data_IF_013597319459
#
_entry.id   IF_013597319459
#
_cell.length_a   1.000
_cell.length_b   1.000
_cell.length_c   1.000
_cell.angle_alpha   90.00
_cell.angle_beta   90.00
_cell.angle_gamma   90.00
#
_symmetry.space_group_name_H-M   'P 1'
#
loop_
_entity.id
_entity.type
_entity.pdbx_description
1 polymer ?
#
# COMPACT_ATOMS: atom_id res chain seq x y z
N UNK A 1 -18.82 13.11 -6.57
CA UNK A 1 -18.17 13.89 -5.54
C UNK A 1 -17.83 12.42 -4.75
N UNK A 2 -16.36 12.31 -4.09
CA UNK A 2 -16.43 11.39 -3.29
C UNK A 2 -16.31 10.92 -2.18
N UNK A 3 -16.29 9.94 -1.20
CA UNK A 3 -16.44 10.03 0.36
C UNK A 3 -15.41 11.00 1.01
N UNK A 4 -15.61 10.73 2.13
CA UNK A 4 -14.54 11.00 2.93
C UNK A 4 -13.18 9.71 2.60
N UNK A 5 -14.04 8.80 2.93
CA UNK A 5 -12.40 7.53 2.56
C UNK A 5 -12.35 7.47 1.30
N UNK A 6 -12.80 7.51 0.47
CA UNK A 6 -12.47 8.05 -1.19
C UNK A 6 -11.72 9.33 -0.69
N UNK A 7 -11.78 10.21 -0.78
CA UNK A 7 -10.83 11.40 -0.45
C UNK A 7 -9.40 11.39 0.53
N UNK A 8 -9.19 10.22 1.31
CA UNK A 8 -8.66 9.81 1.76
C UNK A 8 -7.66 8.78 1.18
N UNK A 9 -7.90 7.56 0.60
CA UNK A 9 -7.36 7.01 -0.40
C UNK A 9 -6.63 7.73 -1.97
N UNK A 10 -7.46 9.12 -1.52
CA UNK A 10 -6.60 9.78 -3.16
C UNK A 10 -4.99 10.33 -2.30
N UNK A 11 -4.69 10.14 -0.81
CA UNK A 11 -4.01 11.04 -0.47
C UNK A 11 -2.37 10.16 -0.46
N UNK A 12 -2.98 8.98 -0.56
CA UNK A 12 -2.01 8.25 -1.14
C UNK A 12 -0.53 8.28 -2.28
N UNK A 13 -1.18 8.93 -3.42
CA UNK A 13 -0.71 9.63 -4.33
C UNK A 13 0.14 10.82 -3.92
N UNK A 14 -0.09 11.70 -2.92
CA UNK A 14 0.49 13.05 -2.57
C UNK A 14 1.98 13.30 -3.20
N UNK A 15 2.17 13.91 -3.50
CA UNK A 15 3.72 14.67 -2.91
C UNK A 15 4.69 14.60 -2.09
N UNK A 16 3.92 14.84 -0.99
CA UNK A 16 4.51 15.27 0.39
C UNK A 16 4.19 14.23 1.38
N UNK A 17 5.08 13.63 1.24
CA UNK A 17 5.37 12.49 2.32
C UNK A 17 4.56 12.50 3.47
N UNK A 18 4.89 13.25 4.54
CA UNK A 18 3.92 13.35 5.46
C UNK A 18 2.19 13.26 5.35
N UNK A 19 1.76 13.90 4.02
CA UNK A 19 0.34 13.36 4.00
C UNK A 19 -0.17 12.13 3.52
N UNK A 20 1.23 11.54 2.94
CA UNK A 20 1.02 10.00 2.65
C UNK A 20 1.11 9.12 4.07
N UNK A 21 1.85 9.39 5.10
CA UNK A 21 1.98 8.87 6.17
C UNK A 21 0.86 8.70 6.76
N UNK A 22 0.23 10.04 6.99
CA UNK A 22 -0.84 10.75 7.73
C UNK A 22 -2.27 9.42 6.70
N UNK A 23 -2.36 9.57 5.84
CA UNK A 23 -3.10 8.47 4.73
C UNK A 23 -3.34 7.15 5.73
N UNK A 24 -1.93 6.67 5.82
CA UNK A 24 -1.24 5.30 6.26
C UNK A 24 -1.92 5.09 7.18
N UNK A 25 -1.57 5.84 7.96
CA UNK A 25 -2.19 5.52 9.46
C UNK A 25 -3.29 5.66 9.81
N UNK A 26 -4.53 6.33 9.02
CA UNK A 26 -5.63 6.26 8.75
C UNK A 26 -6.26 5.29 8.41
N UNK A 27 -5.86 4.27 7.04
CA UNK A 27 -6.66 3.88 6.01
C UNK A 27 -6.23 2.35 6.63
N UNK A 28 -5.08 2.11 7.00
CA UNK A 28 -4.83 0.78 7.57
C UNK A 28 -5.99 -0.07 8.01
N UNK A 29 -6.50 0.85 8.94
CA UNK A 29 -7.78 0.22 9.84
C UNK A 29 -8.92 -0.54 8.77
N UNK A 30 -8.93 0.65 7.56
CA UNK A 30 -10.14 0.46 6.57
C UNK A 30 -9.69 -0.57 5.30
N UNK A 31 -8.15 -0.88 5.46
CA UNK A 31 -8.37 -2.75 4.59
C UNK A 31 -8.85 -3.56 4.58
N UNK A 32 -9.62 -4.04 5.85
CA UNK A 32 -10.50 -5.34 5.86
C UNK A 32 -11.65 -4.86 6.16
N UNK A 33 -12.51 -6.08 5.49
CA UNK A 33 -13.89 -5.83 5.98
C UNK A 33 -14.81 -5.35 5.44
N UNK A 34 -15.82 -4.27 5.52
CA UNK A 34 -16.48 -3.78 4.64
C UNK A 34 -16.28 -2.91 3.84
N UNK A 35 -15.44 -2.07 4.31
CA UNK A 35 -14.64 -0.74 3.91
C UNK A 35 -13.39 -0.96 2.73
N UNK A 36 -13.08 -2.17 2.63
CA UNK A 36 -11.62 -3.24 2.27
C UNK A 36 -12.10 -2.85 0.53
N UNK A 37 -13.15 -2.15 0.12
CA UNK A 37 -13.47 -1.58 -1.15
C UNK A 37 -13.50 -0.12 -1.75
N UNK A 38 -12.96 0.37 -0.55
CA UNK A 38 -12.48 1.73 -1.01
C UNK A 38 -11.20 1.85 -1.90
N UNK A 39 -10.16 0.78 -1.63
CA UNK A 39 -8.89 0.87 -2.53
C UNK A 39 -9.53 0.33 -3.91
N UNK A 40 -10.49 0.27 -3.87
CA UNK A 40 -10.54 -0.07 -5.69
C UNK A 40 -10.47 1.73 -6.34
N UNK A 41 -11.32 2.29 -5.59
CA UNK A 41 -11.19 3.93 -6.09
C UNK A 41 -10.15 4.43 -7.03
N UNK A 42 -10.75 4.89 -8.04
CA UNK A 42 -9.74 5.35 -9.08
C UNK A 42 -9.41 4.65 -9.79
N UNK A 43 -9.46 3.45 -10.18
CA UNK A 43 -9.62 2.17 -11.01
C UNK A 43 -7.85 1.58 -10.18
N UNK A 44 -8.36 0.79 -9.41
CA UNK A 44 -6.73 0.24 -8.34
C UNK A 44 -5.68 1.23 -8.22
N UNK A 45 -5.90 2.26 -8.34
CA UNK A 45 -4.95 3.85 -8.10
C UNK A 45 -3.52 3.36 -6.59
N UNK A 46 -4.91 3.18 -5.03
CA UNK A 46 -4.06 2.97 -4.04
C UNK A 46 -3.04 1.67 -4.27
N UNK A 47 -3.70 0.60 -5.07
CA UNK A 47 -3.06 -0.63 -5.49
C UNK A 47 -1.25 -0.35 -5.68
N UNK A 48 -1.30 0.47 -6.44
CA UNK A 48 0.10 0.88 -7.16
C UNK A 48 0.44 1.71 -6.18
N UNK A 49 0.20 2.63 -5.67
CA UNK A 49 0.88 3.39 -4.90
C UNK A 49 1.59 3.16 -3.50
N UNK A 50 -0.03 2.07 -3.33
CA UNK A 50 0.86 0.74 -2.07
C UNK A 50 2.57 0.44 -2.58
N UNK A 51 2.27 -0.24 -3.23
CA UNK A 51 3.71 -0.96 -3.91
C UNK A 51 4.57 0.39 -4.09
N UNK A 52 4.28 1.33 -4.47
CA UNK A 52 5.33 1.90 -4.67
C UNK A 52 6.26 2.80 -3.62
N UNK A 53 4.92 2.75 -2.29
CA UNK A 53 5.17 3.26 -1.07
C UNK A 53 5.93 1.91 -0.39
N UNK A 54 6.18 0.84 -0.53
CA UNK A 54 6.28 -0.14 0.19
C UNK A 54 7.76 -0.41 -0.44
N UNK A 55 8.51 0.47 -1.77
CA UNK A 55 10.00 0.04 -1.96
C UNK A 55 10.61 1.48 -1.29
N UNK A 56 9.91 2.60 -0.45
CA UNK A 56 10.57 3.96 0.39
C UNK A 56 11.08 3.11 1.37
N UNK A 57 12.07 4.00 1.51
CA UNK A 57 13.16 4.44 2.85
C UNK A 57 12.77 4.34 4.36
N UNK A 58 11.27 4.85 4.34
CA UNK A 58 10.49 4.70 5.57
C UNK A 58 10.01 3.49 5.97
N UNK A 59 10.78 2.75 7.12
CA UNK A 59 10.49 1.58 7.79
C UNK A 59 8.98 1.67 8.16
N UNK A 60 8.40 2.92 8.60
CA UNK A 60 7.05 2.71 9.14
C UNK A 60 5.96 2.59 8.10
N UNK A 61 5.78 3.49 6.94
CA UNK A 61 5.18 3.58 5.17
C UNK A 61 5.37 1.94 5.14
N UNK A 62 7.06 1.70 4.81
CA UNK A 62 6.37 0.04 4.49
C UNK A 62 5.76 -0.95 4.79
N UNK A 63 5.97 -0.84 6.54
CA UNK A 63 5.06 -1.79 6.93
C UNK A 63 3.87 -1.52 6.58
N UNK A 64 3.36 -0.32 7.02
CA UNK A 64 2.11 -0.06 6.48
C UNK A 64 1.23 -0.21 5.27
N UNK A 65 2.26 0.20 4.06
CA UNK A 65 1.31 -0.50 2.84
C UNK A 65 1.56 -1.78 2.73
N UNK A 66 2.64 -2.47 3.22
CA UNK A 66 3.08 -3.88 3.20
C UNK A 66 1.67 -4.59 3.59
N UNK A 67 1.35 -4.61 5.36
CA UNK A 67 -0.12 -4.57 5.41
C UNK A 67 -1.03 -4.33 5.09
N UNK A 68 -1.04 -3.15 4.37
CA UNK A 68 -2.97 -2.88 3.94
C UNK A 68 -2.95 -4.33 2.68
N UNK A 69 -1.56 -3.51 1.56
CA UNK A 69 -1.59 -4.87 0.68
C UNK A 69 -1.80 -6.46 0.76
N UNK A 70 -1.23 -6.60 2.22
CA UNK A 70 -1.55 -8.13 2.58
C UNK A 70 -3.07 -8.62 2.94
N UNK A 71 -3.28 -7.34 3.78
CA UNK A 71 -4.98 -7.10 3.85
C UNK A 71 -5.85 -7.10 2.64
N UNK A 72 -5.48 -6.92 1.47
CA UNK A 72 -6.02 -6.32 0.21
C UNK A 72 -6.60 -7.67 -0.68
N UNK A 73 -5.20 -8.91 -0.16
CA UNK A 73 -5.40 -10.18 -0.85
C UNK A 73 -6.43 -11.03 -0.95
N UNK A 74 -7.47 -10.59 0.19
CA UNK A 74 -8.76 -11.58 0.59
C UNK A 74 -9.87 -11.03 -0.62
N UNK A 75 -9.13 -10.16 -1.59
CA UNK A 75 -9.88 -10.21 -2.71
C UNK A 75 -9.39 -10.40 -4.26
N UNK A 76 -9.73 -11.14 -4.77
CA UNK A 76 -9.32 -11.93 -5.97
C UNK A 76 -8.96 -10.61 -7.21
N UNK A 77 -9.49 -9.64 -7.00
CA UNK A 77 -8.93 -8.94 -7.97
C UNK A 77 -7.98 -7.94 -7.60
N UNK A 78 -8.24 -7.39 -6.67
CA UNK A 78 -6.93 -6.44 -5.66
C UNK A 78 -5.69 -7.59 -5.98
N UNK A 79 -5.83 -9.12 -5.10
CA UNK A 79 -4.65 -10.00 -5.46
C UNK A 79 -4.16 -10.23 -6.60
N UNK A 80 -5.06 -10.08 -7.76
CA UNK A 80 -4.35 -10.63 -9.13
C UNK A 80 -3.46 -9.38 -9.81
N UNK A 81 -4.09 -7.85 -9.64
CA UNK A 81 -3.25 -6.78 -9.40
C UNK A 81 -1.88 -6.46 -8.76
N UNK A 82 -1.56 -6.87 -8.11
CA UNK A 82 -0.54 -7.37 -6.79
C UNK A 82 0.37 -8.45 -7.69
N UNK A 83 0.34 -9.91 -7.59
CA UNK A 83 0.88 -11.43 -8.49
C UNK A 83 1.09 -10.97 -9.66
N UNK A 84 0.30 -10.00 -10.47
CA UNK A 84 0.42 -10.37 -12.06
C UNK A 84 1.10 -9.22 -12.40
N UNK A 85 2.02 -8.20 -11.17
CA UNK A 85 2.93 -7.38 -11.56
C UNK A 85 4.29 -8.29 -11.20
N UNK A 86 5.15 -8.81 -11.93
CA UNK A 86 6.07 -9.74 -11.84
C UNK A 86 7.54 -8.87 -11.53
N UNK A 87 7.54 -7.49 -11.51
CA UNK A 87 8.67 -6.49 -10.93
C UNK A 87 8.59 -6.59 -9.87
N UNK A 88 7.35 -6.12 -9.41
CA UNK A 88 6.79 -5.88 -7.74
C UNK A 88 6.94 -7.24 -6.93
N UNK A 89 6.72 -8.45 -7.65
CA UNK A 89 7.14 -9.54 -6.92
C UNK A 89 8.48 -9.55 -6.73
N UNK A 90 9.14 -9.75 -7.63
CA UNK A 90 10.79 -9.94 -7.62
C UNK A 90 11.08 -9.46 -6.62
N UNK A 91 10.84 -7.70 -6.58
CA UNK A 91 11.06 -6.96 -5.31
C UNK A 91 10.63 -7.30 -4.47
N UNK A 92 9.65 -8.02 -4.06
CA UNK A 92 9.19 -8.53 -2.60
C UNK A 92 10.05 -9.66 -1.88
N UNK A 93 9.50 -10.88 -2.73
CA UNK A 93 10.55 -12.12 -2.94
C UNK A 93 11.97 -11.40 -2.49
N UNK A 94 12.75 -10.76 -2.81
CA UNK A 94 14.15 -10.20 -2.89
C UNK A 94 14.44 -9.67 -1.40
N UNK A 95 13.52 -8.97 -0.98
CA UNK A 95 13.09 -8.02 0.39
C UNK A 95 12.93 -8.82 0.95
N UNK A 96 12.11 -10.20 1.33
CA UNK A 96 11.90 -10.87 2.54
C UNK A 96 13.54 -11.92 2.83
N UNK A 97 13.79 -12.30 1.86
CA UNK A 97 15.13 -13.19 1.91
C UNK A 97 16.88 -11.91 2.08
N UNK A 98 16.67 -10.97 1.92
CA UNK A 98 17.47 -9.78 2.74
C UNK A 98 17.56 -9.57 4.02
N UNK A 99 18.32 -11.01 4.81
CA UNK A 99 18.73 -10.89 5.89
C UNK A 99 19.75 -9.82 6.49
N UNK A 100 20.34 -8.57 5.19
CA UNK A 100 21.55 -7.82 5.89
C UNK A 100 20.38 -6.57 6.43
N UNK A 101 20.84 -6.32 7.75
CA UNK A 101 20.40 -5.36 8.75
C UNK A 101 20.16 -4.02 7.96
N UNK A 102 19.51 -3.34 7.71
CA UNK A 102 20.37 -1.65 7.30
C UNK A 102 20.90 -1.14 8.46
N UNK A 103 22.46 -0.88 8.09
CA UNK A 103 23.11 -0.18 9.42
C UNK A 103 22.10 1.18 9.72
N UNK A 104 22.57 1.60 10.68
CA UNK A 104 21.66 2.98 11.04
C UNK A 104 22.30 4.17 10.75
N UNK A 105 21.50 4.94 9.92
CA UNK A 105 22.33 6.39 9.55
C UNK A 105 22.41 7.24 10.52
#
# INVERSE_FOLDING_TARGET
>A
MPTELEELVSFLHSLQPAVVQIALDNLVGYSTGPHQQVFSYDNYLAIKDLKDISKGPSKTMVNQSVTILANLCDDLTMRNLIVEDDEYLQFLVSSIINTRTPTPT
#
